data_IF_153415115053
#
_entry.id   IF_153415115053
#
_cell.length_a   1.000
_cell.length_b   1.000
_cell.length_c   1.000
_cell.angle_alpha   90.00
_cell.angle_beta   90.00
_cell.angle_gamma   90.00
#
_symmetry.space_group_name_H-M   'P 1'
#
loop_
_entity.id
_entity.type
_entity.pdbx_description
1 polymer ?
#
# COMPACT_ATOMS: atom_id res chain seq x y z
N UNK A 1 7.44 4.72 -23.72
CA UNK A 1 7.78 5.42 -22.71
C UNK A 1 8.01 5.13 -21.59
N UNK A 2 8.99 4.61 -20.69
CA UNK A 2 8.84 4.95 -19.06
C UNK A 2 8.01 5.94 -18.45
N UNK A 3 7.18 5.72 -17.70
CA UNK A 3 6.64 6.28 -16.73
C UNK A 3 7.34 6.55 -15.56
N UNK A 4 8.09 6.72 -15.29
CA UNK A 4 9.24 7.11 -14.27
C UNK A 4 8.37 8.50 -13.46
N UNK A 5 8.00 8.23 -12.22
CA UNK A 5 8.42 9.33 -11.23
C UNK A 5 9.61 10.48 -11.42
N UNK A 6 9.21 11.71 -11.32
CA UNK A 6 9.93 12.25 -11.42
C UNK A 6 10.60 13.10 -9.68
N UNK A 7 11.59 13.27 -9.38
CA UNK A 7 11.97 13.69 -8.06
C UNK A 7 11.70 15.54 -8.46
N UNK A 8 11.04 16.33 -7.12
CA UNK A 8 10.99 17.72 -7.20
C UNK A 8 11.89 17.88 -6.09
N UNK A 9 12.62 16.86 -5.24
CA UNK A 9 13.90 17.44 -4.33
C UNK A 9 14.45 15.80 -3.24
N UNK A 10 15.89 16.14 -3.36
CA UNK A 10 16.32 14.88 -2.90
C UNK A 10 17.17 14.99 -2.16
N UNK A 11 17.20 14.86 -0.95
CA UNK A 11 18.52 15.35 -0.17
C UNK A 11 19.18 13.84 0.20
N UNK A 12 20.27 13.18 -0.63
CA UNK A 12 20.79 12.10 -0.53
C UNK A 12 20.16 11.36 -0.52
N UNK A 13 20.19 10.09 0.40
CA UNK A 13 20.10 8.75 1.06
C UNK A 13 18.38 9.23 1.74
N UNK A 14 18.59 10.66 2.17
CA UNK A 14 17.56 10.74 4.07
C UNK A 14 16.10 11.01 3.37
N UNK A 15 15.69 11.85 2.22
CA UNK A 15 14.38 12.06 1.60
C UNK A 15 15.00 12.30 0.30
N UNK A 16 13.70 12.20 -0.48
CA UNK A 16 13.25 12.17 -2.02
C UNK A 16 11.58 13.11 -2.03
N UNK A 17 11.10 13.86 -1.96
CA UNK A 17 10.25 13.85 -2.87
C UNK A 17 9.37 14.11 -4.55
N UNK A 18 8.50 13.63 -4.74
CA UNK A 18 8.16 13.04 -6.37
C UNK A 18 6.97 14.74 -6.31
N UNK A 19 7.55 14.95 -7.69
CA UNK A 19 6.53 15.65 -8.19
C UNK A 19 5.37 15.42 -8.61
N UNK A 20 3.76 15.94 -7.82
CA UNK A 20 2.74 15.81 -7.80
C UNK A 20 1.86 16.54 -8.12
N UNK A 21 1.51 17.60 -9.49
CA UNK A 21 1.57 19.05 -9.09
C UNK A 21 -0.27 19.08 -8.79
N UNK A 22 -0.95 17.97 -9.61
CA UNK A 22 -2.70 18.49 -9.89
C UNK A 22 -2.97 17.27 -8.28
N UNK A 23 -2.13 16.95 -7.36
CA UNK A 23 -2.37 15.80 -6.29
C UNK A 23 -2.45 16.63 -5.05
N UNK A 24 -3.70 16.19 -4.24
CA UNK A 24 -4.22 16.41 -3.32
C UNK A 24 -3.28 16.05 -2.18
N UNK A 25 -2.35 14.67 -2.33
CA UNK A 25 -1.70 13.98 -1.43
C UNK A 25 -0.15 14.40 -1.98
N UNK A 26 0.78 14.37 -1.56
CA UNK A 26 2.34 14.82 -1.04
C UNK A 26 2.76 13.21 -1.15
N UNK A 27 3.22 12.78 -2.33
CA UNK A 27 4.25 11.34 -1.87
C UNK A 27 6.03 11.96 -1.74
N UNK A 28 6.25 10.96 -0.96
CA UNK A 28 7.50 11.28 -0.30
C UNK A 28 8.45 9.82 0.13
N UNK A 29 9.80 9.48 -0.24
CA UNK A 29 10.13 8.76 0.37
C UNK A 29 11.29 9.03 1.48
N UNK A 30 11.39 8.53 2.75
CA UNK A 30 12.47 9.33 3.78
C UNK A 30 13.22 7.75 4.50
N UNK A 31 14.02 7.59 5.00
CA UNK A 31 14.73 6.41 5.64
C UNK A 31 13.58 6.15 6.59
N UNK A 32 13.77 5.00 6.75
CA UNK A 32 13.24 3.95 8.08
C UNK A 32 12.93 4.90 9.43
N UNK A 33 14.01 5.35 10.22
CA UNK A 33 13.41 5.87 11.17
C UNK A 33 12.86 7.38 11.14
N UNK A 34 13.76 8.20 10.21
CA UNK A 34 13.07 9.64 9.84
C UNK A 34 11.36 9.15 9.46
N UNK A 35 11.08 7.95 8.49
CA UNK A 35 9.28 7.81 8.48
C UNK A 35 8.75 7.47 9.64
N UNK A 36 9.17 6.62 10.34
CA UNK A 36 8.40 6.63 11.58
C UNK A 36 8.25 7.45 12.81
N UNK A 37 9.36 8.25 12.69
CA UNK A 37 9.09 9.74 13.27
C UNK A 37 7.98 10.39 13.01
N UNK A 38 8.13 10.83 11.46
CA UNK A 38 7.33 11.37 10.87
C UNK A 38 5.74 10.72 10.83
N UNK A 39 5.82 10.08 10.87
CA UNK A 39 4.19 9.08 11.27
C UNK A 39 3.97 8.80 12.78
N UNK A 40 4.63 9.34 13.96
CA UNK A 40 4.37 8.92 15.00
C UNK A 40 4.02 7.39 15.64
N UNK A 41 5.18 6.89 14.59
CA UNK A 41 5.57 4.80 14.68
C UNK A 41 6.56 4.62 15.63
N UNK A 42 6.62 3.44 15.98
CA UNK A 42 7.75 3.07 16.49
C UNK A 42 8.49 2.63 15.57
N UNK A 43 10.05 2.50 15.40
CA UNK A 43 10.95 2.25 13.93
C UNK A 43 11.35 1.11 13.93
N UNK A 44 10.81 0.48 14.94
CA UNK A 44 11.49 -1.21 15.43
C UNK A 44 10.42 -2.02 14.77
N UNK A 45 9.48 -1.62 13.98
CA UNK A 45 7.94 -2.37 13.88
C UNK A 45 8.28 -3.57 13.01
N UNK A 46 7.70 -4.66 13.38
CA UNK A 46 7.90 -5.74 13.02
C UNK A 46 7.11 -5.79 11.60
N UNK A 47 7.63 -6.04 10.50
CA UNK A 47 6.87 -7.12 9.02
C UNK A 47 5.66 -6.32 8.48
N UNK A 48 5.66 -6.99 7.63
CA UNK A 48 4.44 -6.98 6.50
C UNK A 48 2.94 -6.13 7.54
N UNK A 49 2.71 -4.93 7.98
CA UNK A 49 1.17 -4.74 8.47
C UNK A 49 0.41 -4.22 7.25
N UNK A 50 -0.25 -5.59 7.20
CA UNK A 50 -1.74 -4.85 6.77
C UNK A 50 -1.90 -4.99 4.92
N UNK A 51 -0.86 -5.28 4.18
CA UNK A 51 -1.07 -5.59 2.96
C UNK A 51 -0.71 -7.06 2.64
N UNK A 52 -2.01 -7.26 1.96
CA UNK A 52 -1.83 -8.98 1.39
C UNK A 52 -1.80 -8.97 -0.10
N UNK A 53 -0.77 -9.39 -0.45
CA UNK A 53 -0.79 -9.61 -2.47
C UNK A 53 -1.55 -10.68 -2.70
N UNK A 54 -2.67 -10.28 -3.65
CA UNK A 54 -3.34 -11.68 -4.09
C UNK A 54 -3.14 -12.11 -5.55
N UNK A 55 -2.40 -13.21 -5.56
CA UNK A 55 -1.83 -14.05 -6.97
C UNK A 55 -2.41 -15.26 -7.00
N UNK A 56 -2.37 -15.68 -8.43
CA UNK A 56 -2.89 -17.03 -8.77
C UNK A 56 -1.90 -18.12 -8.68
N UNK A 57 -0.83 -18.00 -8.13
CA UNK A 57 0.55 -18.56 -8.00
C UNK A 57 0.01 -19.12 -6.29
N UNK A 58 -0.70 -18.68 -5.91
CA UNK A 58 -0.65 -19.58 -4.39
C UNK A 58 -0.70 -19.01 -3.29
N UNK A 59 -0.43 -19.37 -2.16
CA UNK A 59 0.13 -19.12 -0.98
C UNK A 59 1.85 -18.90 -0.93
N UNK A 60 2.41 -17.99 -0.97
CA UNK A 60 3.51 -18.24 -0.68
C UNK A 60 4.53 -17.18 0.29
N UNK A 61 5.38 -16.93 0.98
CA UNK A 61 6.72 -15.69 1.08
C UNK A 61 7.55 -15.50 0.10
N UNK A 62 7.60 -14.10 -0.14
CA UNK A 62 8.44 -14.01 -1.52
C UNK A 62 9.92 -13.59 -0.50
N UNK A 63 11.24 -13.44 -1.43
CA UNK A 63 12.68 -13.33 -0.81
C UNK A 63 12.47 -11.72 0.17
N UNK A 64 11.64 -10.83 -0.11
CA UNK A 64 11.34 -10.04 0.46
C UNK A 64 11.07 -10.26 1.74
N UNK A 65 10.16 -11.14 2.03
CA UNK A 65 9.29 -11.34 3.03
C UNK A 65 7.52 -11.15 3.15
N UNK A 66 7.53 -10.89 2.06
CA UNK A 66 5.93 -10.32 1.92
C UNK A 66 5.21 -11.95 1.67
N UNK A 67 3.84 -11.49 2.39
CA UNK A 67 2.75 -12.68 2.12
C UNK A 67 2.16 -12.48 0.94
N UNK A 68 2.00 -13.65 0.07
CA UNK A 68 1.28 -13.50 -0.83
C UNK A 68 0.28 -14.10 -0.94
N UNK A 69 -0.80 -14.48 -0.94
CA UNK A 69 -2.28 -14.75 -0.48
C UNK A 69 -3.11 -15.10 -1.96
N UNK A 70 -3.56 -16.47 -2.34
CA UNK A 70 -4.63 -16.59 -3.46
C UNK A 70 -5.61 -15.50 -3.70
N UNK A 71 -5.53 -14.77 -5.08
CA UNK A 71 -6.37 -13.92 -5.09
C UNK A 71 -8.04 -14.62 -5.20
N UNK A 72 -8.34 -13.74 -4.51
CA UNK A 72 -10.09 -13.83 -4.29
C UNK A 72 -10.62 -13.45 -5.57
N UNK A 73 -10.73 -13.95 -6.93
CA UNK A 73 -11.65 -13.40 -8.44
C UNK A 73 -13.03 -13.26 -7.41
N UNK A 74 -13.03 -11.72 -7.16
CA UNK A 74 -14.59 -11.37 -7.62
C UNK A 74 -15.49 -11.56 -8.76
N UNK A 75 -16.24 -12.56 -8.79
CA UNK A 75 -16.93 -12.54 -9.93
C UNK A 75 -17.71 -11.23 -9.53
N UNK A 76 -18.35 -10.86 -10.77
CA UNK A 76 -19.42 -9.74 -10.90
C UNK A 76 -20.40 -9.95 -10.45
N UNK A 77 -20.79 -9.49 -9.31
CA UNK A 77 -21.86 -9.63 -8.64
C UNK A 77 -23.56 -9.27 -9.81
N UNK A 78 -23.79 -10.66 -10.06
CA UNK A 78 -25.44 -10.64 -10.27
C UNK A 78 -26.23 -10.05 -9.39
N UNK A 79 -26.82 -8.70 -9.30
CA UNK A 79 -27.51 -8.10 -8.50
C UNK A 79 -29.05 -8.91 -8.34
N UNK A 80 -29.27 -9.66 -6.96
CA UNK A 80 -30.56 -10.02 -6.49
C UNK A 80 -30.52 -9.61 -5.27
N UNK A 81 -31.31 -8.21 -4.71
CA UNK A 81 -32.34 -8.19 -4.30
C UNK A 81 -32.76 -8.88 -3.35
N UNK A 82 -32.95 -8.65 -1.68
CA UNK A 82 -33.97 -8.15 -1.23
C UNK A 82 -34.01 -8.18 0.16
N UNK A 83 -35.11 -7.42 0.43
CA UNK A 83 -35.95 -7.24 2.10
C UNK A 83 -35.16 -7.64 3.09
N UNK A 84 -34.74 -6.71 4.09
CA UNK A 84 -36.02 -5.78 4.62
C UNK A 84 -36.43 -6.63 5.85
N UNK A 85 -36.19 -5.61 6.42
CA UNK A 85 -37.59 -6.29 8.08
C UNK A 85 -36.16 -6.52 9.31
N UNK A 86 -35.88 -7.19 10.35
CA UNK A 86 -36.47 -5.50 11.52
C UNK A 86 -35.79 -5.77 12.60
N UNK A 87 -35.74 -4.88 13.85
CA UNK A 87 -35.57 -4.81 14.80
C UNK A 87 -34.90 -5.41 15.87
N UNK A 88 -34.75 -4.95 16.83
CA UNK A 88 -35.00 -4.64 18.24
C UNK A 88 -34.12 -3.35 18.52
#
# INVERSE_FOLDING_TARGET
MAHLIRSARSFGRQYVEFEMPTSPIKLALYGRRALAKAAGVASDGTGSHRLAIGADAGTFTDPDGFAWELAAHREPEATRATAGAGVH
#
